data_IF_085228796888
#
_entry.id   IF_085228796888
#
_cell.length_a   1.000
_cell.length_b   1.000
_cell.length_c   1.000
_cell.angle_alpha   90.00
_cell.angle_beta   90.00
_cell.angle_gamma   90.00
#
_symmetry.space_group_name_H-M   'P 1'
#
loop_
_entity.id
_entity.type
_entity.pdbx_description
1 polymer ?
#
# COMPACT_ATOMS: atom_id res chain seq x y z
N UNK A 1 -8.64 -15.67 -19.05
CA UNK A 1 -10.11 -14.86 -19.69
C UNK A 1 -10.84 -16.02 -20.07
N UNK A 2 -12.11 -15.97 -19.51
CA UNK A 2 -12.81 -17.26 -18.90
C UNK A 2 -14.57 -16.61 -19.77
N UNK A 3 -14.74 -17.80 -20.45
CA UNK A 3 -16.02 -17.70 -20.78
C UNK A 3 -16.75 -18.35 -20.48
N UNK A 4 -18.18 -18.30 -20.08
CA UNK A 4 -19.53 -18.77 -19.81
C UNK A 4 -20.19 -19.93 -20.96
N UNK A 5 -21.27 -21.03 -20.45
CA UNK A 5 -21.70 -21.30 -21.71
C UNK A 5 -22.87 -20.31 -22.39
N UNK A 6 -23.54 -19.63 -21.37
CA UNK A 6 -24.04 -18.72 -21.60
C UNK A 6 -24.01 -17.15 -21.51
N UNK A 7 -22.54 -16.95 -21.19
CA UNK A 7 -21.89 -15.61 -21.07
C UNK A 7 -20.56 -15.45 -21.52
N UNK A 8 -20.81 -14.24 -23.09
CA UNK A 8 -19.68 -14.31 -24.00
C UNK A 8 -18.88 -13.09 -23.42
N UNK A 9 -17.48 -12.64 -24.11
CA UNK A 9 -16.98 -11.79 -23.91
C UNK A 9 -17.44 -10.76 -24.92
N UNK A 10 -17.47 -10.01 -24.68
CA UNK A 10 -17.67 -8.28 -25.42
C UNK A 10 -17.03 -8.07 -26.77
N UNK A 11 -16.00 -8.78 -26.96
CA UNK A 11 -15.23 -9.22 -28.47
C UNK A 11 -15.14 -10.76 -28.70
N UNK A 12 -15.04 -11.08 -29.79
CA UNK A 12 -14.30 -11.99 -30.35
C UNK A 12 -13.24 -12.98 -29.30
N UNK A 13 -12.73 -13.81 -29.21
CA UNK A 13 -11.47 -14.28 -28.94
C UNK A 13 -10.56 -14.06 -28.78
N UNK A 14 -9.86 -13.62 -30.22
CA UNK A 14 -8.92 -12.61 -30.50
C UNK A 14 -9.13 -11.22 -30.30
N UNK A 15 -9.85 -10.27 -30.55
CA UNK A 15 -10.01 -9.14 -29.64
C UNK A 15 -10.12 -8.91 -28.41
N UNK A 16 -10.97 -10.11 -27.91
CA UNK A 16 -10.55 -9.98 -26.30
C UNK A 16 -9.06 -9.73 -25.39
N UNK A 17 -8.34 -11.26 -26.12
CA UNK A 17 -7.16 -10.87 -25.68
C UNK A 17 -6.00 -10.24 -26.40
N UNK A 18 -6.38 -9.32 -27.72
CA UNK A 18 -5.56 -7.77 -27.78
C UNK A 18 -6.20 -7.29 -26.88
N UNK A 19 -7.16 -7.24 -26.90
CA UNK A 19 -7.80 -5.71 -25.50
C UNK A 19 -6.98 -6.11 -24.15
N UNK A 20 -7.10 -7.19 -23.53
CA UNK A 20 -6.80 -7.93 -22.14
C UNK A 20 -5.25 -7.39 -22.42
N UNK A 21 -4.68 -8.19 -23.35
CA UNK A 21 -2.99 -7.94 -23.10
C UNK A 21 -2.45 -6.49 -23.67
N UNK A 22 -3.12 -5.22 -23.83
CA UNK A 22 -3.19 -4.17 -23.92
C UNK A 22 -3.63 -3.90 -22.46
N UNK A 23 -4.10 -4.09 -21.62
CA UNK A 23 -4.49 -3.69 -20.35
C UNK A 23 -3.70 -4.39 -19.45
N UNK A 24 -2.96 -5.52 -19.35
CA UNK A 24 -2.24 -6.09 -18.39
C UNK A 24 -0.79 -5.39 -19.01
N UNK A 25 -0.31 -5.54 -19.86
CA UNK A 25 1.30 -5.77 -20.73
C UNK A 25 1.54 -4.44 -21.52
N UNK A 26 0.87 -3.72 -21.91
CA UNK A 26 1.66 -2.41 -22.87
C UNK A 26 2.28 -1.69 -21.55
N UNK A 27 3.67 -1.41 -22.23
CA UNK A 27 4.17 -0.13 -21.53
C UNK A 27 3.92 1.05 -22.11
N UNK A 28 3.92 1.75 -20.76
CA UNK A 28 3.82 3.12 -21.44
C UNK A 28 2.05 3.72 -21.73
N UNK A 29 1.17 2.85 -21.39
CA UNK A 29 -0.20 2.81 -21.91
C UNK A 29 -0.76 4.05 -21.67
N UNK A 30 -1.12 5.06 -22.47
CA UNK A 30 -2.04 6.22 -22.42
C UNK A 30 -3.47 6.73 -22.59
N UNK A 31 -4.01 4.98 -23.59
CA UNK A 31 -5.15 5.10 -23.93
C UNK A 31 -6.50 5.43 -23.02
N UNK A 32 -7.20 6.63 -23.51
CA UNK A 32 -8.42 6.93 -21.99
C UNK A 32 -9.53 5.84 -22.44
N UNK A 33 -9.62 4.82 -21.28
CA UNK A 33 -9.70 5.70 -19.53
C UNK A 33 -8.49 5.82 -19.28
N UNK A 34 -7.72 5.15 -19.52
CA UNK A 34 -6.53 4.04 -18.27
C UNK A 34 -5.40 4.78 -18.22
N UNK A 35 -4.86 4.74 -17.05
CA UNK A 35 -3.63 6.07 -16.67
C UNK A 35 -2.16 5.43 -17.32
N UNK A 36 -2.58 3.80 -16.79
CA UNK A 36 -1.37 2.76 -17.33
C UNK A 36 -2.21 1.71 -17.92
N UNK A 37 -0.98 0.58 -18.07
CA UNK A 37 -1.46 -0.43 -17.93
C UNK A 37 -1.15 -1.55 -16.62
N UNK A 38 -1.48 -2.58 -15.96
CA UNK A 38 -1.24 -3.23 -14.86
C UNK A 38 -0.04 -3.30 -14.69
N UNK A 39 0.86 -3.53 -15.85
CA UNK A 39 2.25 -3.36 -15.91
C UNK A 39 3.01 -2.47 -15.16
N UNK A 40 2.14 -1.61 -16.21
CA UNK A 40 2.86 0.57 -15.59
C UNK A 40 2.53 0.66 -14.34
N UNK A 41 1.17 -0.09 -13.87
CA UNK A 41 1.16 0.11 -12.52
C UNK A 41 2.21 -0.34 -11.46
N UNK A 42 2.18 -1.35 -11.42
CA UNK A 42 3.51 -2.12 -10.70
C UNK A 42 4.73 -1.30 -10.66
N UNK A 43 5.09 -1.19 -12.02
CA UNK A 43 6.41 -0.48 -12.47
C UNK A 43 6.53 0.26 -11.98
N UNK A 44 5.48 1.28 -11.61
CA UNK A 44 5.69 2.29 -11.28
C UNK A 44 5.73 2.43 -9.49
N UNK A 45 5.11 1.25 -9.13
CA UNK A 45 5.19 1.26 -7.41
C UNK A 45 5.99 0.72 -7.16
N UNK A 46 7.30 -0.29 -7.55
CA UNK A 46 8.64 -0.56 -7.80
C UNK A 46 9.67 0.19 -7.71
N UNK A 47 9.39 1.36 -8.57
CA UNK A 47 10.20 2.49 -9.13
C UNK A 47 11.38 1.76 -10.08
N UNK A 48 10.45 0.94 -11.07
CA UNK A 48 11.22 0.12 -12.23
C UNK A 48 12.07 -1.19 -11.79
N UNK A 49 11.77 -1.49 -10.63
CA UNK A 49 12.05 -2.89 -9.87
C UNK A 49 11.32 -3.86 -10.65
N UNK A 50 9.86 -4.26 -10.67
CA UNK A 50 9.35 -5.40 -10.50
C UNK A 50 8.89 -5.02 -12.01
N UNK A 51 9.15 -5.77 -13.13
CA UNK A 51 9.06 -5.96 -14.68
C UNK A 51 7.91 -7.15 -14.56
N UNK A 52 6.37 -6.90 -14.18
CA UNK A 52 5.75 -8.11 -14.42
C UNK A 52 5.06 -8.18 -15.85
N UNK A 53 4.59 -9.29 -16.13
CA UNK A 53 4.08 -9.74 -17.52
C UNK A 53 2.77 -10.96 -17.19
N UNK A 54 2.22 -10.41 -17.63
CA UNK A 54 0.72 -11.67 -17.99
C UNK A 54 0.80 -12.43 -19.11
N UNK A 55 0.62 -13.55 -19.20
CA UNK A 55 0.53 -15.01 -20.06
C UNK A 55 -0.92 -14.82 -20.33
N UNK A 56 -1.79 -14.68 -21.30
CA UNK A 56 -3.11 -14.55 -21.42
C UNK A 56 -3.27 -15.96 -22.05
N UNK A 57 -4.61 -16.62 -21.38
CA UNK A 57 -4.82 -18.15 -22.07
C UNK A 57 -6.68 -17.91 -22.18
N UNK A 58 -6.98 -17.93 -22.85
CA UNK A 58 -8.97 -17.92 -23.78
C UNK A 58 -9.45 -19.34 -23.29
N UNK A 59 -10.30 -19.73 -22.01
CA UNK A 59 -11.10 -20.00 -21.84
C UNK A 59 -12.74 -20.60 -21.72
N UNK A 60 -13.18 -21.67 -22.27
CA UNK A 60 -14.61 -21.64 -22.55
C UNK A 60 -14.80 -22.66 -21.21
N UNK A 61 -15.49 -22.29 -20.15
CA UNK A 61 -16.20 -23.36 -19.52
C UNK A 61 -17.83 -23.97 -19.86
N UNK A 62 -18.13 -25.06 -18.90
CA UNK A 62 -18.72 -25.63 -19.69
C UNK A 62 -20.45 -25.40 -18.94
N UNK A 63 -20.04 -24.68 -17.91
CA UNK A 63 -21.08 -23.98 -16.77
C UNK A 63 -22.05 -22.56 -16.86
N UNK A 64 -22.92 -22.44 -16.89
CA UNK A 64 -23.63 -20.88 -16.74
C UNK A 64 -22.85 -20.24 -15.66
N UNK A 65 -23.06 -18.96 -16.03
CA UNK A 65 -22.62 -17.54 -15.32
C UNK A 65 -23.10 -18.23 -13.45
N UNK A 66 -24.24 -18.66 -13.51
CA UNK A 66 -25.35 -18.60 -12.27
C UNK A 66 -24.31 -19.80 -11.27
N UNK A 67 -23.88 -20.62 -12.25
CA UNK A 67 -22.83 -21.78 -11.59
C UNK A 67 -22.37 -21.48 -10.55
N UNK A 68 -21.29 -20.28 -11.00
CA UNK A 68 -20.12 -20.02 -9.79
C UNK A 68 -20.85 -18.42 -9.41
N UNK A 69 -22.17 -17.96 -9.21
CA UNK A 69 -22.55 -17.18 -8.89
C UNK A 69 -23.26 -17.44 -7.29
N UNK A 70 -22.77 -16.67 -6.28
CA UNK A 70 -23.56 -16.95 -4.70
C UNK A 70 -24.23 -15.73 -4.19
N UNK A 71 -25.10 -15.58 -3.42
CA UNK A 71 -25.43 -14.72 -2.50
C UNK A 71 -24.44 -14.42 -1.47
N UNK A 72 -23.76 -15.24 -1.72
CA UNK A 72 -22.48 -14.95 -0.02
C UNK A 72 -21.48 -15.00 -0.95
N UNK A 73 -20.94 -13.84 -1.80
CA UNK A 73 -19.76 -12.95 -1.71
C UNK A 73 -19.23 -14.66 -3.21
N UNK A 74 -18.33 -15.09 -2.23
CA UNK A 74 -17.11 -16.09 -3.32
C UNK A 74 -17.68 -17.47 -3.05
N UNK A 75 -18.47 -18.21 -2.63
CA UNK A 75 -19.32 -19.24 -2.23
C UNK A 75 -19.03 -20.39 -3.11
N UNK A 76 -19.09 -19.78 -4.51
CA UNK A 76 -19.31 -20.74 -5.61
C UNK A 76 -18.01 -20.96 -6.16
N UNK A 77 -17.17 -20.05 -6.07
CA UNK A 77 -16.09 -19.29 -7.26
C UNK A 77 -14.80 -20.76 -7.33
N UNK A 78 -15.00 -21.77 -6.04
CA UNK A 78 -13.92 -22.91 -6.23
C UNK A 78 -14.22 -23.60 -7.34
N UNK A 79 -15.91 -24.00 -8.11
CA UNK A 79 -15.86 -24.14 -9.15
C UNK A 79 -16.02 -24.20 -10.87
N UNK A 80 -15.44 -22.53 -10.39
CA UNK A 80 -15.19 -21.84 -11.39
C UNK A 80 -13.38 -22.24 -11.47
N UNK A 81 -12.87 -22.08 -10.41
CA UNK A 81 -11.27 -22.59 -10.57
C UNK A 81 -11.53 -23.53 -11.59
N UNK A 82 -12.36 -25.15 -10.50
CA UNK A 82 -12.49 -26.43 -11.08
C UNK A 82 -12.24 -26.47 -12.31
N UNK A 83 -13.34 -25.94 -13.07
CA UNK A 83 -14.29 -25.85 -14.34
C UNK A 83 -12.72 -25.41 -15.23
N UNK A 84 -11.93 -24.25 -15.17
CA UNK A 84 -11.57 -23.54 -15.90
C UNK A 84 -9.79 -24.72 -15.59
N UNK A 85 -9.65 -25.48 -14.56
CA UNK A 85 -7.99 -26.48 -14.59
C UNK A 85 -8.73 -27.56 -15.33
N UNK A 86 -9.71 -27.84 -15.20
CA UNK A 86 -10.20 -29.21 -16.35
C UNK A 86 -10.26 -29.08 -18.04
N UNK A 87 -10.26 -27.73 -18.42
CA UNK A 87 -9.99 -26.69 -19.67
C UNK A 87 -8.65 -27.30 -19.63
N UNK A 88 -7.81 -26.71 -18.96
CA UNK A 88 -6.07 -26.23 -19.12
C UNK A 88 -5.06 -27.40 -18.82
N UNK A 89 -5.68 -28.67 -18.32
CA UNK A 89 -5.26 -29.97 -18.24
C UNK A 89 -4.99 -30.38 -19.73
N UNK A 90 -5.85 -29.79 -20.84
CA UNK A 90 -5.86 -29.93 -22.09
C UNK A 90 -4.73 -28.97 -22.58
N UNK A 91 -4.03 -28.43 -22.00
CA UNK A 91 -2.79 -27.32 -22.60
C UNK A 91 -1.76 -27.92 -22.09
N UNK A 92 -0.59 -28.17 -23.28
CA UNK A 92 0.95 -27.71 -22.37
C UNK A 92 1.23 -26.60 -21.97
N UNK A 93 0.74 -26.53 -20.50
CA UNK A 93 1.15 -24.84 -20.08
C UNK A 93 2.46 -25.07 -18.99
N UNK A 94 3.52 -24.27 -19.19
CA UNK A 94 4.93 -24.81 -18.38
C UNK A 94 4.43 -23.86 -16.92
N UNK A 95 3.84 -24.54 -16.45
CA UNK A 95 3.45 -24.00 -15.01
C UNK A 95 4.88 -23.78 -13.99
N UNK A 96 6.31 -24.48 -14.43
CA UNK A 96 7.78 -23.87 -13.55
C UNK A 96 7.77 -22.31 -13.52
N UNK A 97 7.40 -21.41 -14.71
CA UNK A 97 7.14 -20.15 -14.85
C UNK A 97 6.41 -19.28 -13.86
N UNK A 98 5.57 -19.88 -13.29
CA UNK A 98 4.77 -19.22 -12.39
C UNK A 98 4.68 -19.78 -10.77
N UNK A 99 6.25 -20.43 -10.73
CA UNK A 99 5.93 -21.32 -9.20
C UNK A 99 7.56 -19.84 -8.83
N UNK A 100 7.14 -18.82 -8.82
CA UNK A 100 8.56 -18.12 -8.46
C UNK A 100 9.66 -18.17 -7.56
N UNK A 101 9.34 -18.94 -5.99
CA UNK A 101 9.59 -19.11 -5.18
C UNK A 101 9.97 -20.33 -4.99
N UNK A 102 9.85 -21.08 -6.12
CA UNK A 102 10.58 -22.84 -6.09
C UNK A 102 9.39 -23.50 -5.09
N UNK A 103 8.78 -22.92 -4.25
CA UNK A 103 7.75 -24.07 -3.39
C UNK A 103 6.80 -25.15 -4.13
N UNK A 104 6.37 -25.14 -5.48
CA UNK A 104 6.00 -26.25 -5.86
C UNK A 104 4.40 -25.69 -5.79
N UNK A 105 4.16 -24.29 -5.44
CA UNK A 105 2.91 -23.70 -5.62
C UNK A 105 2.64 -22.69 -7.19
N UNK A 106 1.81 -22.50 -7.85
CA UNK A 106 1.65 -21.06 -8.26
C UNK A 106 0.94 -19.88 -7.89
N UNK A 107 2.22 -19.41 -7.86
CA UNK A 107 1.63 -18.16 -6.92
C UNK A 107 0.49 -17.36 -7.10
N UNK A 108 0.49 -17.24 -8.40
CA UNK A 108 -1.22 -16.28 -9.04
C UNK A 108 -1.58 -16.67 -10.38
N UNK A 109 -3.33 -17.11 -9.89
CA UNK A 109 -3.76 -17.59 -11.07
C UNK A 109 -5.09 -16.06 -11.29
N UNK A 110 -4.82 -15.56 -12.22
CA UNK A 110 -5.74 -14.07 -12.32
C UNK A 110 -6.82 -14.71 -13.30
N UNK A 111 -8.28 -14.42 -13.27
CA UNK A 111 -9.08 -14.85 -13.51
C UNK A 111 -9.83 -13.63 -14.41
N UNK A 112 -10.00 -13.74 -15.73
CA UNK A 112 -10.86 -12.21 -15.75
C UNK A 112 -11.82 -13.12 -16.49
N UNK A 113 -13.41 -13.06 -16.03
CA UNK A 113 -14.58 -13.66 -16.33
C UNK A 113 -15.14 -13.09 -17.26
N UNK A 114 -16.47 -13.23 -18.26
CA UNK A 114 -17.31 -12.50 -18.91
C UNK A 114 -18.35 -11.68 -18.67
N UNK A 115 -18.39 -10.73 -18.59
CA UNK A 115 -19.54 -10.17 -18.33
C UNK A 115 -19.56 -8.98 -16.93
N UNK A 116 -20.19 -8.43 -16.10
CA UNK A 116 -20.23 -8.14 -14.79
C UNK A 116 -19.64 -8.50 -13.67
N UNK A 117 -19.55 -7.84 -12.34
CA UNK A 117 -19.04 -8.19 -11.09
C UNK A 117 -20.43 -7.79 -10.10
N UNK A 118 -20.37 -8.38 -9.48
CA UNK A 118 -21.49 -8.26 -8.23
C UNK A 118 -20.73 -6.85 -7.23
N UNK A 119 -19.80 -6.53 -7.43
CA UNK A 119 -19.45 -5.31 -6.14
C UNK A 119 -20.12 -4.12 -7.16
N UNK A 120 -20.60 -3.62 -8.37
CA UNK A 120 -20.85 -2.73 -9.07
C UNK A 120 -23.12 -2.78 -8.88
N UNK A 121 -23.36 -4.17 -8.42
CA UNK A 121 -24.56 -4.65 -8.69
C UNK A 121 -24.88 -5.83 -7.38
N UNK A 122 -25.04 -4.94 -6.05
CA UNK A 122 -24.85 -5.55 -4.99
C UNK A 122 -26.36 -6.27 -4.67
N UNK A 123 -27.13 -5.91 -5.24
CA UNK A 123 -28.47 -7.03 -5.30
C UNK A 123 -28.41 -7.80 -6.37
N UNK A 124 -27.82 -8.37 -7.18
CA UNK A 124 -27.36 -9.36 -8.46
C UNK A 124 -26.71 -10.24 -7.31
N UNK A 125 -28.13 -11.48 -7.85
CA UNK A 125 -27.59 -13.22 -7.66
C UNK A 125 -27.28 -14.28 -8.35
N UNK A 126 -26.96 -13.44 -9.41
CA UNK A 126 -26.62 -14.08 -10.14
C UNK A 126 -24.94 -13.88 -11.49
N UNK A 127 -24.77 -12.88 -10.44
CA UNK A 127 -23.34 -12.09 -10.38
C UNK A 127 -21.90 -12.78 -9.62
N UNK A 128 -20.32 -12.95 -10.06
CA UNK A 128 -19.63 -12.80 -9.33
C UNK A 128 -18.71 -12.04 -8.83
N UNK A 129 -18.30 -11.92 -7.02
CA UNK A 129 -18.25 -10.88 -6.63
C UNK A 129 -16.51 -10.81 -7.31
N UNK A 130 -15.93 -9.93 -7.68
CA UNK A 130 -14.56 -9.84 -7.68
C UNK A 130 -13.59 -10.21 -6.16
N UNK A 131 -12.76 -11.22 -6.29
CA UNK A 131 -12.17 -11.41 -4.91
C UNK A 131 -10.79 -12.05 -5.32
N UNK A 132 -9.58 -11.90 -4.28
CA UNK A 132 -8.65 -12.98 -4.46
C UNK A 132 -8.95 -14.11 -3.43
N UNK A 133 -9.09 -15.29 -3.23
CA UNK A 133 -9.04 -16.36 -2.70
C UNK A 133 -8.07 -17.30 -2.61
N UNK A 134 -8.32 -18.34 -1.52
CA UNK A 134 -7.50 -19.84 -2.29
C UNK A 134 -8.61 -20.75 -2.09
N UNK A 135 -8.14 -21.76 -3.01
CA UNK A 135 -9.07 -23.17 -2.84
C UNK A 135 -8.86 -23.94 -1.48
N UNK A 136 -7.96 -23.89 -1.01
CA UNK A 136 -7.69 -24.58 0.73
C UNK A 136 -8.46 -23.71 1.91
N UNK A 137 -8.98 -22.77 1.31
CA UNK A 137 -9.94 -21.58 1.95
C UNK A 137 -11.43 -22.18 1.92
N UNK A 138 -12.08 -22.76 0.71
CA UNK A 138 -13.33 -23.11 0.23
C UNK A 138 -13.35 -24.53 0.76
N UNK A 139 -14.69 -24.23 1.15
CA UNK A 139 -15.56 -25.79 2.33
C UNK A 139 -15.65 -26.61 1.00
N UNK A 140 -15.67 -27.53 1.60
CA UNK A 140 -15.92 -28.91 0.33
C UNK A 140 -17.20 -28.85 0.56
N UNK A 141 -18.10 -29.44 -0.38
CA UNK A 141 -19.68 -29.26 -0.55
C UNK A 141 -20.39 -30.33 0.51
N UNK A 142 -21.16 -30.10 1.17
CA UNK A 142 -22.36 -31.41 2.49
C UNK A 142 -20.99 -31.29 3.48
N UNK A 143 -19.94 -30.93 3.50
CA UNK A 143 -18.84 -31.62 4.37
C UNK A 143 -18.23 -30.46 4.94
N UNK A 144 -19.05 -30.25 6.75
CA UNK A 144 -18.89 -29.11 7.58
C UNK A 144 -17.24 -29.68 8.35
N UNK A 145 -16.79 -28.34 8.02
CA UNK A 145 -14.99 -28.66 8.17
C UNK A 145 -14.17 -28.71 7.45
N UNK A 146 -14.70 -29.60 6.44
CA UNK A 146 -13.46 -30.16 5.19
C UNK A 146 -13.73 -29.19 4.00
N UNK A 147 -11.87 -28.87 4.11
CA UNK A 147 -11.54 -27.68 2.68
C UNK A 147 -11.32 -28.69 1.77
N UNK A 148 -11.30 -27.83 0.76
CA UNK A 148 -10.95 -28.09 -0.78
C UNK A 148 -9.52 -28.73 -0.79
N UNK A 149 -8.60 -28.98 -1.04
CA UNK A 149 -7.36 -29.20 -1.66
C UNK A 149 -7.06 -28.21 -2.97
N UNK A 150 -5.75 -27.42 -2.59
CA UNK A 150 -5.01 -27.01 -3.97
C UNK A 150 -4.93 -27.74 -5.39
N UNK A 151 -5.63 -27.43 -6.46
CA UNK A 151 -5.57 -28.14 -7.79
C UNK A 151 -4.28 -28.39 -8.19
N UNK A 152 -3.96 -29.88 -8.07
CA UNK A 152 -2.54 -30.09 -9.13
C UNK A 152 -2.45 -30.11 -10.47
N UNK A 153 -1.39 -29.39 -11.29
CA UNK A 153 -1.25 -29.20 -12.23
C UNK A 153 0.30 -29.56 -12.68
N UNK A 154 0.44 -30.21 -13.51
CA UNK A 154 1.55 -31.27 -14.16
C UNK A 154 2.44 -30.49 -15.43
N UNK A 155 3.46 -30.31 -15.52
CA UNK A 155 4.48 -29.91 -16.25
C UNK A 155 6.05 -30.80 -16.30
N UNK A 156 6.45 -31.50 -17.37
CA UNK A 156 7.63 -31.79 -17.64
C UNK A 156 7.75 -32.44 -16.16
N UNK A 157 6.53 -33.78 -16.14
CA UNK A 157 6.76 -35.04 -14.89
C UNK A 157 6.75 -34.15 -13.57
N UNK A 158 6.67 -32.78 -13.42
CA UNK A 158 6.76 -32.34 -12.32
C UNK A 158 5.64 -32.05 -12.26
N UNK A 159 5.06 -31.92 -10.50
CA UNK A 159 3.56 -31.82 -10.02
C UNK A 159 3.64 -30.43 -9.71
N UNK A 160 2.74 -29.38 -9.80
CA UNK A 160 2.35 -27.93 -9.28
C UNK A 160 1.34 -28.08 -8.54
N UNK A 161 0.97 -27.52 -7.63
CA UNK A 161 -0.24 -27.08 -7.47
C UNK A 161 -0.94 -25.35 -7.55
N UNK A 162 -2.01 -24.61 -8.02
CA UNK A 162 -2.81 -23.92 -7.61
C UNK A 162 -3.75 -23.74 -7.20
N UNK A 163 -3.41 -22.83 -5.72
CA UNK A 163 -4.70 -22.44 -4.69
C UNK A 163 -4.77 -21.38 -4.61
N UNK A 164 -4.03 -20.30 -4.86
CA UNK A 164 -4.23 -18.76 -4.95
C UNK A 164 -4.53 -18.13 -5.98
N UNK A 165 -5.39 -17.73 -6.39
CA UNK A 165 -6.63 -17.21 -7.87
C UNK A 165 -7.22 -15.72 -7.44
N UNK A 166 -6.93 -15.18 -8.28
CA UNK A 166 -8.05 -13.76 -8.26
C UNK A 166 -9.35 -14.10 -9.46
N UNK A 167 -10.20 -13.53 -8.93
CA UNK A 167 -11.88 -13.73 -9.55
C UNK A 167 -12.10 -12.09 -10.34
N UNK A 168 -11.79 -11.84 -11.30
CA UNK A 168 -12.47 -10.06 -11.59
C UNK A 168 -13.16 -10.28 -12.91
N UNK A 169 -14.06 -9.26 -13.00
CA UNK A 169 -15.15 -8.80 -13.85
C UNK A 169 -14.71 -7.98 -15.33
N UNK A 170 -15.02 -8.44 -16.48
CA UNK A 170 -14.65 -7.91 -17.81
C UNK A 170 -15.39 -6.57 -17.59
N UNK A 171 -15.96 -6.35 -17.33
CA UNK A 171 -16.88 -4.85 -17.72
C UNK A 171 -16.98 -4.46 -16.21
N UNK A 172 -17.40 -3.14 -16.32
CA UNK A 172 -18.15 -2.14 -15.18
C UNK A 172 -19.40 -2.39 -15.32
N UNK A 173 -20.70 -1.25 -14.63
CA UNK A 173 -21.85 -1.49 -14.80
C UNK A 173 -22.24 -0.19 -15.92
N UNK A 174 -21.41 0.31 -16.68
CA UNK A 174 -21.50 1.03 -17.46
C UNK A 174 -20.73 0.59 -19.29
N UNK A 175 -20.43 -0.89 -19.06
CA UNK A 175 -20.00 -1.66 -20.51
C UNK A 175 -18.91 -1.13 -20.56
N UNK A 176 -18.01 -1.06 -19.67
CA UNK A 176 -16.37 -0.12 -20.18
C UNK A 176 -15.68 -1.63 -19.51
N UNK A 177 -14.59 -1.63 -20.31
CA UNK A 177 -14.00 -2.80 -20.14
C UNK A 177 -13.03 -2.63 -18.02
N UNK A 178 -13.28 -3.62 -17.34
CA UNK A 178 -13.36 -3.78 -16.03
C UNK A 178 -12.39 -2.58 -15.17
N UNK A 179 -13.10 -2.96 -13.97
CA UNK A 179 -12.34 -2.20 -12.98
C UNK A 179 -10.63 -2.08 -12.58
N UNK A 180 -10.33 -1.12 -13.51
CA UNK A 180 -8.63 -1.48 -13.60
C UNK A 180 -8.07 -1.29 -11.95
N UNK A 181 -8.67 -0.51 -11.38
CA UNK A 181 -8.65 -0.41 -9.54
C UNK A 181 -8.57 -1.54 -8.95
N UNK A 182 -9.64 -2.30 -9.29
CA UNK A 182 -9.75 -3.74 -8.49
C UNK A 182 -9.05 -4.88 -9.19
N UNK A 183 -8.33 -4.56 -10.45
CA UNK A 183 -7.60 -5.49 -10.80
C UNK A 183 -6.27 -5.60 -9.70
N UNK A 184 -5.66 -3.83 -9.64
CA UNK A 184 -4.63 -4.07 -9.03
C UNK A 184 -4.81 -4.59 -7.51
N UNK A 185 -5.87 -3.90 -6.86
CA UNK A 185 -6.13 -4.11 -5.52
C UNK A 185 -6.53 -5.72 -5.24
N UNK A 186 -7.10 -6.78 -5.92
CA UNK A 186 -6.94 -8.23 -5.72
C UNK A 186 -5.71 -8.70 -6.03
N UNK A 187 -5.24 -8.37 -7.20
CA UNK A 187 -3.47 -8.55 -7.46
C UNK A 187 -2.60 -8.69 -6.30
N UNK A 188 -3.04 -7.27 -5.63
CA UNK A 188 -1.69 -7.03 -4.69
C UNK A 188 -2.10 -7.69 -3.46
N UNK A 189 -3.41 -8.21 -2.95
CA UNK A 189 -3.48 -9.72 -1.81
C UNK A 189 -2.45 -10.55 -2.52
N UNK A 190 -2.57 -10.67 -3.60
CA UNK A 190 -1.50 -12.02 -3.90
C UNK A 190 -0.15 -11.83 -3.15
N UNK A 191 0.68 -10.70 -3.24
CA UNK A 191 1.68 -10.42 -2.19
C UNK A 191 1.77 -10.73 -0.88
N UNK A 192 0.34 -10.94 -0.23
CA UNK A 192 -0.06 -10.88 0.86
C UNK A 192 0.17 -9.96 1.67
N UNK A 193 -0.66 -8.81 1.36
CA UNK A 193 -1.27 -7.85 1.95
C UNK A 193 -3.07 -7.90 1.91
N UNK A 194 -2.90 -7.49 3.36
CA UNK A 194 -4.63 -7.79 3.73
C UNK A 194 -5.49 -6.35 3.08
N UNK A 195 -6.47 -6.40 3.33
CA UNK A 195 -7.53 -5.22 3.51
C UNK A 195 -7.58 -4.53 4.45
N UNK A 196 -7.29 -2.63 4.09
CA UNK A 196 -7.19 -2.03 5.30
C UNK A 196 -8.53 -1.46 5.53
N UNK A 197 -9.53 -2.19 4.82
CA UNK A 197 -10.96 -1.70 5.65
C UNK A 197 -11.71 -2.70 6.11
N UNK A 198 -12.73 -2.57 6.86
CA UNK A 198 -13.74 -3.89 7.90
C UNK A 198 -14.78 -3.93 7.26
N UNK A 199 -15.03 -4.63 6.40
CA UNK A 199 -16.63 -4.97 6.07
C UNK A 199 -16.90 -3.36 5.45
N UNK A 200 -17.55 -2.63 5.75
CA UNK A 200 -18.37 -1.87 5.61
C UNK A 200 -17.76 -0.27 5.78
N UNK A 201 -16.55 -0.47 6.62
CA UNK A 201 -15.62 0.79 7.59
C UNK A 201 -14.10 0.84 6.96
N UNK A 202 -14.00 1.88 6.27
CA UNK A 202 -12.86 2.23 5.65
C UNK A 202 -12.13 2.93 6.97
N UNK A 203 -10.90 2.99 6.61
CA UNK A 203 -9.86 3.10 7.71
C UNK A 203 -8.89 4.58 7.16
N UNK A 204 -8.10 4.35 5.79
CA UNK A 204 -7.25 5.12 5.39
C UNK A 204 -7.77 5.79 3.73
N UNK A 205 -9.02 5.21 3.76
CA UNK A 205 -9.77 6.12 2.47
C UNK A 205 -9.12 5.48 1.16
N UNK A 206 -9.43 6.49 0.40
CA UNK A 206 -9.05 6.61 -1.12
C UNK A 206 -7.79 7.16 -0.84
N UNK A 207 -6.58 7.13 0.15
CA UNK A 207 -5.38 7.00 -0.20
C UNK A 207 -4.15 6.16 -0.16
N UNK A 208 -5.26 4.90 -0.09
CA UNK A 208 -4.52 3.43 0.21
C UNK A 208 -5.23 2.52 -0.87
N UNK A 209 -4.58 2.03 -1.77
CA UNK A 209 -5.14 0.87 -2.72
C UNK A 209 -6.30 -0.24 -2.02
N UNK A 210 -5.59 -1.00 -1.20
CA UNK A 210 -6.08 -1.87 -0.55
C UNK A 210 -7.12 -1.21 0.74
N UNK A 211 -7.37 -0.10 0.63
CA UNK A 211 -8.90 0.61 0.97
C UNK A 211 -9.78 1.04 -0.43
N UNK A 212 -10.32 2.28 -0.06
CA UNK A 212 -10.94 3.23 -1.44
C UNK A 212 -10.06 3.47 -2.58
N UNK A 213 -8.79 3.76 -2.76
CA UNK A 213 -7.77 4.17 -3.13
C UNK A 213 -8.07 3.41 -5.20
N UNK A 214 -8.54 2.23 -4.86
CA UNK A 214 -8.81 1.61 -5.93
C UNK A 214 -9.80 2.16 -6.69
N UNK A 215 -10.71 2.52 -6.39
CA UNK A 215 -11.75 3.79 -7.07
C UNK A 215 -10.91 4.76 -7.60
N UNK A 216 -10.17 5.44 -7.60
CA UNK A 216 -9.33 6.89 -7.74
C UNK A 216 -9.84 6.66 -9.01
N UNK A 217 -9.99 7.98 -9.72
CA UNK A 217 -9.87 8.29 -11.40
C UNK A 217 -11.48 7.32 -11.96
N UNK A 218 -12.39 7.62 -11.24
CA UNK A 218 -13.44 6.02 -11.77
C UNK A 218 -12.94 4.44 -12.00
N UNK A 219 -11.62 4.27 -11.23
CA UNK A 219 -11.40 3.19 -11.11
C UNK A 219 -9.71 2.78 -12.01
N UNK A 220 -9.41 3.83 -12.93
CA UNK A 220 -8.73 3.81 -14.10
C UNK A 220 -7.38 4.60 -12.93
N UNK A 221 -7.04 4.82 -12.23
CA UNK A 221 -6.32 5.64 -11.63
C UNK A 221 -5.62 5.59 -10.20
N UNK A 222 -5.96 4.69 -9.87
CA UNK A 222 -5.77 4.10 -8.06
C UNK A 222 -4.43 4.80 -7.23
N UNK A 223 -4.47 4.41 -6.50
CA UNK A 223 -3.84 4.72 -5.48
C UNK A 223 -2.47 4.39 -5.52
N UNK A 224 -1.01 5.21 -5.73
CA UNK A 224 0.33 4.26 -5.25
C UNK A 224 0.10 3.98 -4.34
N UNK A 225 0.89 2.97 -4.15
CA UNK A 225 1.46 2.23 -2.60
C UNK A 225 2.00 3.27 -1.32
N UNK A 226 1.57 3.10 -0.46
CA UNK A 226 2.38 3.36 0.53
C UNK A 226 3.29 3.22 0.82
N UNK A 227 4.13 4.09 1.72
CA UNK A 227 5.63 3.47 2.16
C UNK A 227 5.97 2.31 2.82
N UNK A 228 4.54 1.65 3.25
CA UNK A 228 4.93 0.59 4.15
C UNK A 228 4.72 -0.56 3.33
N UNK A 229 3.95 -0.38 2.42
CA UNK A 229 3.40 -1.58 1.39
C UNK A 229 5.20 -1.72 0.60
N UNK A 230 5.49 -0.36 0.14
CA UNK A 230 6.67 -0.80 -0.42
C UNK A 230 8.12 -1.08 0.09
N UNK A 231 8.66 -0.92 1.74
CA UNK A 231 9.14 -1.40 2.53
C UNK A 231 8.98 -3.13 2.89
N UNK A 232 7.64 -3.57 2.73
CA UNK A 232 7.37 -4.86 3.15
C UNK A 232 7.62 -5.39 1.53
N UNK A 233 7.50 -4.75 0.44
CA UNK A 233 8.06 -5.65 -0.85
C UNK A 233 9.55 -5.46 -1.16
N UNK A 234 10.43 -4.67 -0.20
CA UNK A 234 11.83 -4.28 -0.25
C UNK A 234 11.98 -3.17 -1.82
N UNK A 235 11.10 -2.52 -2.03
CA UNK A 235 11.41 -1.37 -3.02
C UNK A 235 11.57 -0.22 -2.39
N UNK A 236 11.48 -0.18 -1.05
CA UNK A 236 11.91 1.05 -0.50
C UNK A 236 12.21 0.76 1.03
N UNK A 237 13.34 1.61 1.48
CA UNK A 237 13.92 1.35 2.89
C UNK A 237 13.58 2.39 3.83
N UNK A 238 12.99 2.46 4.45
CA UNK A 238 12.71 3.69 4.96
C UNK A 238 13.66 4.33 6.08
N UNK A 239 13.91 5.68 6.18
CA UNK A 239 15.27 6.28 7.01
C UNK A 239 14.58 6.43 8.96
N UNK A 240 15.19 5.27 9.51
CA UNK A 240 14.55 5.67 10.78
C UNK A 240 15.25 6.69 11.38
N UNK A 241 14.22 7.68 12.25
CA UNK A 241 14.84 8.59 12.90
C UNK A 241 14.71 8.28 14.68
N UNK A 242 16.01 8.49 14.74
CA UNK A 242 16.43 8.71 16.28
C UNK A 242 16.88 9.55 16.89
N UNK A 243 17.05 10.72 16.51
CA UNK A 243 17.54 11.75 17.16
C UNK A 243 17.44 12.88 16.73
N UNK A 244 16.91 14.14 17.18
CA UNK A 244 16.65 15.49 16.47
C UNK A 244 16.90 15.68 15.32
N UNK A 245 16.21 15.54 13.99
CA UNK A 245 16.64 16.03 12.69
C UNK A 245 15.81 17.21 11.96
N UNK A 246 16.54 18.11 11.27
CA UNK A 246 15.59 18.40 10.24
C UNK A 246 15.38 17.70 8.72
N UNK A 247 14.64 17.61 8.20
CA UNK A 247 14.19 17.30 6.93
C UNK A 247 13.92 18.11 6.20
N UNK A 248 14.76 18.32 4.68
CA UNK A 248 14.51 19.65 4.02
C UNK A 248 14.52 18.82 2.71
N UNK A 249 13.17 19.39 1.21
CA UNK A 249 13.16 18.99 0.17
C UNK A 249 13.45 17.86 0.06
N UNK A 250 12.33 16.76 0.81
CA UNK A 250 11.41 15.65 0.88
C UNK A 250 10.90 15.49 -0.15
N UNK A 251 11.07 14.49 -1.30
CA UNK A 251 10.29 14.20 -2.60
C UNK A 251 8.72 13.66 -2.12
N UNK A 252 8.21 13.88 -3.46
CA UNK A 252 7.06 12.91 -3.80
C UNK A 252 7.73 11.34 -3.51
N UNK A 253 6.69 10.77 -2.54
CA UNK A 253 6.83 9.41 -2.68
C UNK A 253 7.13 8.45 -4.02
N UNK A 254 5.99 9.55 -4.73
CA UNK A 254 5.74 8.49 -6.43
C UNK A 254 6.80 8.71 -6.68
N UNK A 255 7.95 10.08 -6.90
CA UNK A 255 9.38 10.20 -7.66
C UNK A 255 10.48 9.42 -6.64
N UNK A 256 10.61 9.44 -5.63
CA UNK A 256 11.38 8.77 -5.10
C UNK A 256 11.59 7.72 -4.15
N UNK A 257 12.13 6.78 -3.62
CA UNK A 257 11.53 5.88 -2.69
C UNK A 257 11.85 6.22 -0.89
N UNK A 258 12.03 7.77 -0.82
CA UNK A 258 11.82 8.54 0.55
C UNK A 258 10.66 8.51 1.39
N UNK A 259 10.79 7.53 2.91
CA UNK A 259 10.21 7.68 3.66
C UNK A 259 11.13 7.80 5.25
N UNK A 260 10.43 8.00 6.23
CA UNK A 260 10.83 8.38 7.70
C UNK A 260 10.10 7.32 8.27
N UNK A 261 10.88 6.28 9.40
CA UNK A 261 10.48 5.77 9.93
C UNK A 261 10.78 5.94 11.60
N UNK A 262 9.69 5.94 12.03
CA UNK A 262 10.04 6.64 13.88
C UNK A 262 8.92 5.05 15.07
N UNK A 263 9.75 4.94 15.65
CA UNK A 263 9.86 3.72 16.27
C UNK A 263 9.03 3.99 17.63
N UNK A 264 7.71 3.46 18.14
CA UNK A 264 7.53 2.68 19.60
C UNK A 264 8.56 2.20 20.18
N UNK A 265 9.26 2.94 21.45
CA UNK A 265 11.16 2.43 21.77
C UNK A 265 10.60 1.29 22.75
N UNK A 266 9.21 1.04 23.57
CA UNK A 266 8.77 0.34 23.49
C UNK A 266 8.19 -0.95 23.10
N UNK A 267 7.95 -0.82 22.37
CA UNK A 267 7.21 -2.12 20.76
C UNK A 267 7.99 -1.67 19.29
N UNK A 268 8.60 -2.28 19.23
CA UNK A 268 9.44 -2.39 18.11
C UNK A 268 8.66 -2.41 16.81
N UNK A 269 7.58 -3.35 16.79
CA UNK A 269 6.50 -3.97 15.98
C UNK A 269 5.65 -2.10 15.78
N UNK A 270 5.74 -1.37 16.66
CA UNK A 270 4.51 -0.42 16.33
C UNK A 270 5.39 1.30 16.00
N UNK A 271 5.50 1.84 15.13
CA UNK A 271 5.73 2.74 14.52
C UNK A 271 4.84 3.59 13.69
N UNK A 272 5.60 4.99 13.51
CA UNK A 272 4.63 5.45 12.40
C UNK A 272 5.60 6.08 11.10
N UNK A 273 5.28 5.73 10.27
CA UNK A 273 5.87 6.27 9.01
C UNK A 273 5.34 7.27 8.09
N UNK A 274 6.35 8.45 7.70
CA UNK A 274 6.04 10.23 7.44
C UNK A 274 6.75 9.55 5.80
N UNK A 275 5.66 10.06 4.86
CA UNK A 275 5.90 9.82 3.58
C UNK A 275 5.40 11.26 2.76
N UNK A 276 5.59 11.79 1.72
CA UNK A 276 5.31 12.85 1.12
C UNK A 276 4.64 12.48 -0.19
N UNK A 277 2.96 12.92 0.19
CA UNK A 277 2.06 12.31 -1.46
C UNK A 277 1.91 13.47 -2.17
N UNK A 278 1.95 13.32 -3.22
CA UNK A 278 1.94 14.66 -4.32
C UNK A 278 0.30 14.46 -5.82
N UNK A 279 -0.39 15.32 -5.91
CA UNK A 279 -1.42 14.20 -7.29
C UNK A 279 -0.73 14.42 -8.27
N UNK A 280 0.36 13.25 -8.69
CA UNK A 280 0.84 13.39 -9.86
C UNK A 280 0.99 11.72 -10.09
N UNK A 281 1.69 11.36 -10.91
CA UNK A 281 1.74 10.15 -11.29
C UNK A 281 0.29 9.54 -11.12
N UNK A 282 0.41 8.06 -10.53
CA UNK A 282 -0.63 7.03 -10.45
C UNK A 282 -1.18 8.15 -8.99
N UNK A 283 -0.86 8.71 -8.28
CA UNK A 283 -1.54 9.68 -7.32
C UNK A 283 -2.32 10.63 -7.64
N UNK A 284 -2.57 11.18 -8.89
CA UNK A 284 -3.05 12.14 -9.64
C UNK A 284 -4.78 12.62 -8.97
N UNK A 285 -5.47 11.44 -8.31
CA UNK A 285 -6.64 11.38 -8.22
C UNK A 285 -6.79 10.50 -6.83
N UNK A 286 -5.67 10.76 -6.23
CA UNK A 286 -6.03 11.04 -4.34
C UNK A 286 -6.17 12.30 -3.97
N UNK A 287 -7.05 11.97 -2.75
CA UNK A 287 -7.64 12.81 -2.17
C UNK A 287 -7.49 14.46 -1.39
N UNK A 288 -5.88 14.55 -1.55
CA UNK A 288 -5.15 15.91 -1.55
C UNK A 288 -3.69 15.27 -1.69
N UNK A 289 -2.65 16.33 -0.57
CA UNK A 289 -1.37 16.39 -1.03
C UNK A 289 -0.91 16.98 -0.04
N UNK A 290 0.08 16.39 0.23
CA UNK A 290 1.49 16.63 1.65
C UNK A 290 1.55 15.81 2.28
N UNK A 291 2.73 16.04 3.42
CA UNK A 291 2.86 14.70 4.66
C UNK A 291 1.79 13.58 4.70
N UNK A 292 1.76 12.60 4.81
CA UNK A 292 1.37 11.89 5.40
C UNK A 292 1.76 10.98 6.62
N UNK A 293 1.28 10.62 7.74
CA UNK A 293 1.93 10.14 8.98
C UNK A 293 0.70 9.07 9.01
N UNK A 294 1.44 7.76 8.49
CA UNK A 294 0.72 6.60 9.16
C UNK A 294 1.03 5.77 10.37
N UNK A 295 0.19 5.87 11.08
CA UNK A 295 0.14 4.77 12.46
C UNK A 295 0.35 3.07 12.03
N UNK A 296 1.06 2.48 12.34
CA UNK A 296 1.25 1.09 11.72
C UNK A 296 1.64 0.29 13.51
N UNK A 297 0.88 -0.73 13.70
CA UNK A 297 1.06 -1.58 14.66
C UNK A 297 1.60 -2.94 13.99
N UNK A 298 2.48 -3.05 13.58
CA UNK A 298 2.19 -4.74 12.64
C UNK A 298 2.41 -5.59 13.35
N UNK A 299 1.24 -6.16 13.29
CA UNK A 299 1.61 -7.86 13.00
C UNK A 299 1.19 -8.90 12.50
N UNK A 300 2.35 -9.57 12.16
CA UNK A 300 2.79 -10.32 10.69
C UNK A 300 1.74 -11.78 10.94
N UNK A 301 1.14 -11.80 11.94
CA UNK A 301 0.36 -13.33 11.78
C UNK A 301 -0.91 -12.91 11.59
N UNK A 302 -1.51 -11.36 12.24
CA UNK A 302 -2.89 -10.69 11.56
C UNK A 302 -2.84 -10.69 10.15
N UNK A 303 -1.33 -9.72 9.35
CA UNK A 303 -1.30 -9.51 7.66
C UNK A 303 -1.78 -10.60 6.74
N UNK A 304 -1.25 -11.88 7.05
CA UNK A 304 -1.82 -13.09 6.55
C UNK A 304 -3.37 -13.63 7.33
N UNK A 305 -3.95 -13.14 7.90
CA UNK A 305 -5.38 -13.52 8.48
C UNK A 305 -6.35 -13.68 7.67
N UNK A 306 -6.59 -14.73 7.04
CA UNK A 306 -8.60 -14.79 6.29
C UNK A 306 -9.51 -15.11 7.08
N UNK A 307 -9.30 -14.53 8.39
CA UNK A 307 -10.44 -15.06 9.21
C UNK A 307 -10.61 -13.60 9.87
N UNK A 308 -9.18 -12.73 10.23
CA UNK A 308 -9.24 -11.84 10.97
C UNK A 308 -8.90 -10.19 10.35
N UNK A 309 -9.36 -9.18 10.15
CA UNK A 309 -9.19 -8.11 9.51
C UNK A 309 -7.71 -7.28 10.21
N UNK A 310 -7.51 -6.89 9.42
CA UNK A 310 -6.28 -6.32 10.18
C UNK A 310 -6.37 -4.67 10.56
N UNK A 311 -7.75 -3.84 10.65
CA UNK A 311 -8.35 -3.12 10.86
C UNK A 311 -9.44 -3.26 11.72
N UNK A 312 -9.88 -3.26 13.00
CA UNK A 312 -11.34 -3.11 13.76
C UNK A 312 -11.47 -2.44 14.23
N UNK A 313 -12.46 -2.01 14.56
CA UNK A 313 -13.49 -0.69 15.82
C UNK A 313 -12.71 -0.72 16.68
N UNK A 314 -12.03 -1.46 17.50
CA UNK A 314 -11.68 -1.95 18.88
C UNK A 314 -10.11 -1.38 19.07
N UNK A 315 -9.54 -1.69 17.67
CA UNK A 315 -7.93 -1.34 17.50
C UNK A 315 -8.05 -1.43 15.50
N UNK A 316 -6.86 -0.73 15.33
CA UNK A 316 -6.64 -0.42 14.05
C UNK A 316 -5.18 -0.30 13.79
N UNK A 317 -4.76 -1.24 13.34
CA UNK A 317 -3.26 -1.53 12.97
C UNK A 317 -2.81 -0.98 11.77
N UNK A 318 -3.49 0.05 11.45
CA UNK A 318 -3.27 0.73 9.94
C UNK A 318 -3.87 1.82 9.73
N UNK A 319 -3.15 3.30 10.12
CA UNK A 319 -4.24 4.14 10.16
C UNK A 319 -2.98 5.49 9.55
N UNK A 320 -4.35 6.36 9.04
CA UNK A 320 -3.25 7.49 9.11
C UNK A 320 -3.80 8.62 10.10
N UNK A 321 -2.98 9.31 11.11
CA UNK A 321 -2.94 10.62 11.72
C UNK A 321 -3.92 11.59 10.55
N UNK A 322 -5.38 12.10 10.71
CA UNK A 322 -5.59 13.18 10.41
C UNK A 322 -5.79 14.41 10.58
N UNK A 323 -4.52 15.38 9.49
CA UNK A 323 -4.08 16.85 10.22
C UNK A 323 -5.38 17.91 10.89
N UNK A 324 -6.64 17.41 10.19
CA UNK A 324 -7.79 17.90 10.32
C UNK A 324 -8.77 17.64 11.44
N UNK A 325 -7.76 16.50 12.55
CA UNK A 325 -8.44 15.42 13.66
C UNK A 325 -9.91 14.81 13.19
N UNK A 326 -10.33 14.44 11.98
CA UNK A 326 -11.57 14.11 11.41
C UNK A 326 -11.07 12.82 10.59
N UNK A 327 -11.53 11.28 11.47
CA UNK A 327 -11.42 10.09 10.70
C UNK A 327 -12.33 9.84 9.31
N UNK A 328 -13.40 10.76 9.30
CA UNK A 328 -14.26 10.23 8.42
C UNK A 328 -13.45 10.18 7.03
N UNK A 329 -13.64 9.23 6.36
CA UNK A 329 -13.45 8.71 5.26
C UNK A 329 -14.02 9.29 3.80
N UNK A 330 -15.13 10.09 3.91
CA UNK A 330 -16.03 10.52 3.53
C UNK A 330 -14.89 11.86 2.20
N UNK A 331 -14.68 11.60 0.68
CA UNK A 331 -13.59 12.18 0.09
C UNK A 331 -13.35 13.81 0.53
N UNK A 332 -14.32 14.48 0.99
CA UNK A 332 -14.16 16.24 1.15
C UNK A 332 -13.47 16.25 2.92
N UNK A 333 -13.43 14.91 3.64
CA UNK A 333 -12.62 14.82 4.54
C UNK A 333 -11.64 14.20 4.45
N UNK A 334 -10.65 13.19 3.95
CA UNK A 334 -9.79 12.50 4.03
C UNK A 334 -8.55 13.94 2.66
N UNK A 335 -9.28 14.38 2.39
CA UNK A 335 -8.06 15.38 1.45
C UNK A 335 -7.70 16.10 2.64
N UNK A 336 -8.29 16.62 3.40
CA UNK A 336 -7.33 17.46 5.01
C UNK A 336 -7.25 16.43 5.72
N UNK A 337 -6.49 15.34 5.41
CA UNK A 337 -5.56 13.99 6.26
C UNK A 337 -4.35 14.72 6.50
N UNK A 338 -3.91 15.56 5.01
CA UNK A 338 -2.36 15.36 5.16
C UNK A 338 -1.87 16.63 5.68
N UNK A 339 -0.83 16.74 6.30
CA UNK A 339 0.00 17.93 6.83
C UNK A 339 0.66 18.96 5.59
N UNK A 340 0.66 20.35 5.99
CA UNK A 340 -0.32 20.72 6.89
C UNK A 340 -1.46 21.16 6.81
N UNK A 341 -2.47 21.47 7.55
CA UNK A 341 -4.16 21.76 7.32
C UNK A 341 -4.04 22.72 8.53
N UNK A 342 -4.41 24.21 7.61
CA UNK A 342 -4.81 25.23 8.17
C UNK A 342 -3.56 25.29 9.33
N UNK A 343 -3.77 25.65 10.09
CA UNK A 343 -2.48 25.77 11.14
C UNK A 343 -1.88 24.54 11.92
N UNK A 344 -2.45 23.71 11.71
CA UNK A 344 -1.82 22.17 11.77
C UNK A 344 -0.78 22.09 10.97
N UNK A 345 0.45 22.18 11.79
CA UNK A 345 1.86 21.73 10.98
C UNK A 345 2.83 20.91 11.87
N UNK A 346 1.89 20.15 13.04
CA UNK A 346 2.87 19.22 14.05
C UNK A 346 1.87 17.92 14.03
N UNK A 347 2.80 17.23 14.97
CA UNK A 347 1.88 15.69 15.85
C UNK A 347 2.74 15.08 16.68
N UNK A 348 2.28 15.83 17.84
CA UNK A 348 3.11 15.79 19.62
C UNK A 348 1.99 15.03 20.38
N UNK A 349 2.91 14.33 21.43
CA UNK A 349 1.74 14.33 22.32
C UNK A 349 0.79 14.86 22.94
N UNK A 350 1.07 16.52 22.70
CA UNK A 350 -0.44 17.33 23.01
C UNK A 350 -0.73 18.10 21.72
N UNK A 351 -0.98 17.37 20.36
CA UNK A 351 -1.20 18.96 19.63
C UNK A 351 -2.92 17.73 19.48
N UNK A 352 -3.23 18.20 18.14
CA UNK A 352 -4.84 17.13 17.99
C UNK A 352 -4.84 17.44 16.44
N UNK A 353 -4.57 15.73 15.61
CA UNK A 353 -4.50 14.81 16.91
C UNK A 353 -3.14 14.61 17.45
N UNK A 354 -3.05 13.91 19.04
CA UNK A 354 -2.06 13.69 19.41
C UNK A 354 -1.57 12.39 18.84
N UNK A 355 -0.30 12.38 19.18
CA UNK A 355 0.98 11.29 18.35
C UNK A 355 0.96 9.75 19.93
N UNK A 356 0.13 9.38 19.38
CA UNK A 356 -0.83 8.04 20.48
C UNK A 356 -0.47 6.98 19.57
N UNK A 357 0.04 6.13 20.67
CA UNK A 357 0.21 4.34 20.31
C UNK A 357 -0.45 3.43 21.10
N UNK A 358 -1.02 2.53 20.64
CA UNK A 358 -1.70 0.92 20.93
C UNK A 358 -0.85 0.43 22.06
N UNK A 359 0.22 0.51 22.07
CA UNK A 359 1.24 -0.27 23.17
C UNK A 359 2.08 0.38 23.71
N UNK A 360 2.53 0.29 25.22
CA UNK A 360 3.30 0.94 25.90
C UNK A 360 4.73 1.68 25.39
N UNK A 361 4.69 2.80 25.58
CA UNK A 361 6.11 3.27 25.04
C UNK A 361 7.10 2.98 26.55
N UNK A 362 8.60 3.14 26.45
CA UNK A 362 9.33 2.61 27.58
C UNK A 362 9.20 3.64 28.54
N UNK A 363 8.56 4.79 29.08
CA UNK A 363 7.88 5.53 29.98
C UNK A 363 6.77 5.22 30.43
N UNK A 364 5.80 3.53 29.99
CA UNK A 364 5.03 3.49 30.25
C UNK A 364 3.65 4.19 30.39
N UNK A 365 3.65 5.21 29.29
CA UNK A 365 2.84 5.94 28.25
C UNK A 365 2.12 4.97 27.21
N UNK A 366 1.24 6.07 26.51
CA UNK A 366 0.56 5.41 25.33
C UNK A 366 1.25 6.72 24.28
N UNK A 367 1.85 7.54 24.64
CA UNK A 367 2.51 8.24 23.71
C UNK A 367 3.49 8.24 23.01
N UNK A 368 3.78 8.61 21.72
CA UNK A 368 5.50 8.44 21.24
C UNK A 368 6.15 9.35 21.61
N UNK A 369 6.18 10.48 22.00
CA UNK A 369 7.14 10.86 23.03
C UNK A 369 8.65 11.72 22.19
N UNK A 370 8.21 11.89 20.55
CA UNK A 370 8.93 12.28 19.59
C UNK A 370 8.03 12.67 18.36
N UNK A 371 7.95 14.16 18.93
CA UNK A 371 7.33 15.35 18.10
C UNK A 371 7.97 15.20 16.62
N UNK A 372 7.09 15.46 15.76
CA UNK A 372 7.32 16.30 14.76
C UNK A 372 6.07 17.53 14.41
N UNK A 373 7.48 18.01 13.98
CA UNK A 373 6.98 20.16 14.36
C UNK A 373 7.26 20.82 12.55
N UNK A 374 6.87 22.01 12.59
CA UNK A 374 7.45 22.57 11.31
C UNK A 374 7.27 21.86 10.08
N UNK A 375 6.28 21.01 9.87
CA UNK A 375 5.27 20.25 8.70
C UNK A 375 5.21 21.49 7.78
N UNK A 376 5.61 21.82 6.42
CA UNK A 376 5.53 22.31 5.19
C UNK A 376 5.83 21.64 4.24
N UNK A 377 5.11 22.10 3.44
CA UNK A 377 5.15 21.98 1.64
C UNK A 377 5.53 22.94 1.04
N UNK A 378 6.27 23.07 0.11
CA UNK A 378 6.71 24.02 -0.37
C UNK A 378 6.83 23.38 -2.18
N UNK A 379 6.07 23.82 -2.76
CA UNK A 379 6.02 23.38 -4.36
C UNK A 379 5.67 21.74 -4.09
N UNK A 380 6.49 20.94 -4.76
CA UNK A 380 6.33 19.50 -4.36
C UNK A 380 6.81 18.78 -3.12
N UNK A 381 8.04 19.62 -2.46
CA UNK A 381 8.67 19.30 -1.97
C UNK A 381 8.53 18.99 -0.26
N UNK A 382 8.66 18.67 0.64
CA UNK A 382 8.22 18.63 1.73
C UNK A 382 9.07 18.77 2.68
N UNK A 383 9.15 19.30 3.87
CA UNK A 383 10.12 19.65 5.48
C UNK A 383 9.07 19.54 6.56
N UNK A 384 10.13 19.11 7.72
CA UNK A 384 9.59 19.00 8.75
C UNK A 384 11.11 18.83 9.92
N UNK A 385 10.62 19.19 10.97
CA UNK A 385 11.57 19.38 12.50
C UNK A 385 11.11 17.89 12.98
N UNK A 386 11.90 16.77 13.36
CA UNK A 386 12.12 15.78 14.23
C UNK A 386 12.44 15.92 15.74
N UNK A 387 11.92 15.87 16.87
CA UNK A 387 12.18 16.21 18.16
C UNK A 387 13.01 17.47 18.26
N UNK A 388 12.50 18.60 17.61
CA UNK A 388 13.25 19.70 17.63
C UNK A 388 13.96 20.35 16.28
N UNK A 389 14.43 19.33 15.28
CA UNK A 389 15.15 19.59 14.27
C UNK A 389 16.76 19.77 14.60
N UNK A 390 17.14 19.75 13.26
CA UNK A 390 18.54 19.58 13.79
C UNK A 390 19.05 21.14 14.85
N UNK A 391 19.01 21.24 16.11
CA UNK A 391 20.06 22.43 16.53
C UNK A 391 21.15 22.87 16.11
N UNK A 392 21.43 23.67 15.47
CA UNK A 392 22.98 23.96 14.79
C UNK A 392 24.04 23.70 16.30
N UNK A 393 24.05 22.73 17.46
CA UNK A 393 24.51 22.13 18.61
C UNK A 393 25.37 20.50 18.35
N UNK A 394 24.53 20.14 16.51
CA UNK A 394 25.52 18.90 16.45
C UNK A 394 27.17 18.58 15.87
N UNK A 395 27.46 20.22 16.38
CA UNK A 395 28.87 19.88 16.48
C UNK A 395 29.59 20.77 17.85
N UNK A 396 29.54 19.84 18.99
CA UNK A 396 30.49 20.79 20.15
C UNK A 396 31.20 20.14 19.84
N UNK A 397 32.35 20.38 19.24
CA UNK A 397 34.00 19.83 19.31
C UNK A 397 34.32 20.47 20.34
N UNK A 398 35.14 19.80 21.62
CA UNK A 398 35.75 19.59 22.59
C UNK A 398 36.83 19.49 21.94
N UNK A 399 37.30 21.10 21.87
CA UNK A 399 39.12 21.43 21.58
C UNK A 399 39.41 21.61 22.27
N UNK A 400 40.49 20.67 22.84
CA UNK A 400 41.81 21.26 23.85
C UNK A 400 42.71 21.88 22.85
N UNK A 401 42.51 23.46 24.00
CA UNK A 401 43.08 24.40 23.10
C UNK A 401 44.40 24.64 22.32
N UNK A 402 44.71 24.88 21.61
CA UNK A 402 45.71 25.55 20.70
C UNK A 402 45.67 26.68 19.56
N UNK A 403 44.61 27.04 19.90
CA UNK A 403 44.50 28.04 18.32
C UNK A 403 44.14 29.45 19.14
N UNK A 404 44.58 30.60 17.96
CA UNK A 404 44.53 31.95 18.51
C UNK A 404 43.23 32.90 18.14
N UNK A 405 42.64 32.17 17.88
CA UNK A 405 40.73 32.58 17.14
C UNK A 405 40.19 33.20 18.65
N UNK A 406 39.55 34.35 17.79
CA UNK A 406 38.95 35.03 18.89
C UNK A 406 37.66 34.49 19.59
N UNK A 407 37.00 34.12 20.87
CA UNK A 407 35.94 33.92 21.25
C UNK A 407 34.76 35.21 21.35
N UNK A 408 33.61 34.77 20.94
CA UNK A 408 32.48 35.90 21.15
C UNK A 408 31.86 34.87 21.92
N UNK A 409 30.91 35.61 22.59
CA UNK A 409 29.50 35.57 23.71
C UNK A 409 28.55 34.70 22.63
N UNK A 410 27.23 34.54 22.87
CA UNK A 410 26.30 34.08 22.40
C UNK A 410 25.37 35.79 21.68
N UNK A 411 25.39 36.67 22.49
CA UNK A 411 25.75 38.24 21.82
C UNK A 411 26.58 38.77 21.04
N UNK A 412 27.13 37.98 20.49
CA UNK A 412 28.37 38.59 19.33
C UNK A 412 29.42 39.27 20.15
N UNK A 413 29.74 39.70 21.79
CA UNK A 413 30.68 40.12 21.85
C UNK A 413 31.65 39.55 22.37
N UNK A 414 33.29 39.75 21.80
CA UNK A 414 34.06 39.62 22.07
C UNK A 414 34.41 39.00 23.67
N UNK A 415 35.19 37.74 24.08
CA UNK A 415 35.62 37.42 25.29
C UNK A 415 36.86 37.16 24.91
N UNK A 416 38.03 38.27 25.47
CA UNK A 416 39.10 37.68 25.94
C UNK A 416 39.71 36.73 27.17
N UNK A 417 39.25 36.44 27.62
CA UNK A 417 39.51 35.62 28.58
C UNK A 417 38.10 34.52 29.04
N UNK A 418 37.49 33.81 27.80
CA UNK A 418 36.77 32.59 28.43
C UNK A 418 36.55 32.13 29.63
N UNK A 419 35.33 31.86 30.12
CA UNK A 419 35.65 31.13 31.48
C UNK A 419 34.57 29.85 30.84
N UNK A 420 34.75 29.05 31.71
CA UNK A 420 33.37 27.61 31.55
C UNK A 420 31.97 28.12 30.83
N UNK A 421 31.50 27.64 29.75
CA UNK A 421 30.62 28.26 28.88
C UNK A 421 30.95 27.83 27.62
N UNK A 422 29.74 28.57 27.00
CA UNK A 422 29.26 28.43 25.63
C UNK A 422 29.64 29.82 24.86
N UNK A 423 30.75 29.54 23.72
CA UNK A 423 31.14 30.63 22.79
C UNK A 423 30.98 30.21 21.27
N UNK A 424 31.24 31.35 20.71
CA UNK A 424 31.32 31.21 18.88
C UNK A 424 32.86 31.32 18.86
N UNK A 425 33.50 30.26 18.18
CA UNK A 425 34.93 30.68 17.93
C UNK A 425 34.82 30.13 16.16
N UNK A 426 35.22 30.78 15.07
CA UNK A 426 35.54 30.62 13.51
C UNK A 426 33.86 30.35 13.18
N UNK A 427 32.87 30.85 13.63
CA UNK A 427 31.36 30.92 13.62
C UNK A 427 31.02 29.70 13.80
N UNK A 428 31.76 29.09 14.92
CA UNK A 428 31.39 27.39 15.32
C UNK A 428 31.02 28.09 16.98
N UNK A 429 30.51 26.79 17.47
CA UNK A 429 29.82 26.61 18.93
C UNK A 429 30.63 25.94 19.75
N UNK A 430 31.76 26.57 20.47
CA UNK A 430 32.37 25.89 21.47
C UNK A 430 31.93 25.66 22.69
N UNK A 431 32.16 24.71 23.71
CA UNK A 431 32.03 24.37 25.06
C UNK A 431 33.63 24.42 25.58
N UNK A 432 33.41 25.86 26.50
CA UNK A 432 35.08 25.82 27.24
C UNK A 432 34.31 25.30 28.31
N UNK A 433 34.83 23.90 28.76
CA UNK A 433 35.48 23.51 30.09
C UNK A 433 36.33 23.38 31.20
N UNK A 434 36.14 23.46 32.29
CA UNK A 434 37.42 23.16 32.99
C UNK A 434 38.19 22.36 32.91
#
# INVERSE_FOLDING_TARGET
MVEFNDRAFKGNKDATLAQWNLIFNAKDLTEAPFKGSVHDYFYAQSYGNFDLTFDLVYVKVKGNAVKYASDDYDENSQYLVEDIMEVLETRNIDWSLYDWNGDGFVNQLLIVYAGHGMNEFTSATDLIWPHQWWMSEHLKDGQSGVYCDPIPVTYNDKEYKVDCYCALAELTKNDDYGSFGTICHEYTHCFGFPDFYAGKKSYVGAWELMDYGNYNGNGYCPAGYSAHERWLMGWLTPTELASATTVTDMPALSDEPQAYLIRNDGFENEYYLVENRQQKGWDTNIPGKGILIFHIDYDPTLWVSVTENVNKPSRQHYLIFPANNNSSTATYNCRNWSYPYNNNNELTDTSTPAATLWNLNKDSSKLMSKPLTNMAVIGEAASFDFMGGATGLNTIERTNHTDDAPYYNLAGQRVTNPQQGIYIVKGRKVVVSK
#
